data_IF_692084572420
#
_entry.id   IF_692084572420
#
_cell.length_a   1.000
_cell.length_b   1.000
_cell.length_c   1.000
_cell.angle_alpha   90.00
_cell.angle_beta   90.00
_cell.angle_gamma   90.00
#
_symmetry.space_group_name_H-M   'P 1'
#
loop_
_entity.id
_entity.type
_entity.pdbx_description
1 polymer ?
#
# COMPACT_ATOMS: atom_id res chain seq x y z
N UNK A 1 -60.66 -3.41 -12.22
CA UNK A 1 -60.47 -4.49 -11.26
C UNK A 1 -58.83 -4.18 -11.28
N UNK A 2 -58.11 -4.55 -10.34
CA UNK A 2 -56.94 -4.79 -10.20
C UNK A 2 -56.01 -5.29 -9.03
N UNK A 3 -56.57 -6.51 -8.87
CA UNK A 3 -56.48 -7.16 -7.00
C UNK A 3 -54.77 -6.83 -6.69
N UNK A 4 -54.77 -6.26 -5.39
CA UNK A 4 -53.75 -6.05 -4.56
C UNK A 4 -53.25 -7.14 -3.80
N UNK A 5 -52.06 -7.45 -4.14
CA UNK A 5 -51.56 -8.31 -3.63
C UNK A 5 -50.91 -7.81 -2.08
N UNK A 6 -51.21 -8.54 -1.18
CA UNK A 6 -50.78 -8.23 0.25
C UNK A 6 -49.43 -9.02 0.48
N UNK A 7 -48.27 -9.36 0.19
CA UNK A 7 -47.34 -10.20 0.65
C UNK A 7 -46.47 -9.40 2.20
N UNK A 8 -46.28 -10.16 2.92
CA UNK A 8 -45.75 -9.67 4.30
C UNK A 8 -44.10 -9.13 3.63
N UNK A 9 -43.81 -8.18 3.98
CA UNK A 9 -42.60 -7.50 4.09
C UNK A 9 -41.83 -8.00 5.58
N UNK A 10 -41.26 -9.30 5.48
CA UNK A 10 -40.47 -9.77 6.10
C UNK A 10 -39.22 -9.16 5.83
N UNK A 11 -39.08 -8.15 6.73
CA UNK A 11 -37.55 -7.69 6.78
C UNK A 11 -36.80 -8.58 7.16
N UNK A 12 -36.38 -9.64 6.47
CA UNK A 12 -35.19 -10.21 6.80
C UNK A 12 -33.78 -9.38 7.25
N UNK A 13 -33.57 -9.36 8.62
CA UNK A 13 -32.38 -9.14 8.98
C UNK A 13 -31.09 -9.99 8.70
N UNK A 14 -30.52 -9.29 7.52
CA UNK A 14 -29.59 -10.36 7.03
C UNK A 14 -28.46 -9.69 8.17
N UNK A 15 -28.61 -10.15 8.86
CA UNK A 15 -27.13 -10.76 10.11
C UNK A 15 -26.00 -10.61 9.52
N UNK A 16 -25.59 -9.75 8.45
CA UNK A 16 -24.12 -9.67 7.85
C UNK A 16 -23.36 -10.40 9.07
N UNK A 17 -22.82 -10.97 9.08
CA UNK A 17 -21.90 -11.86 10.18
C UNK A 17 -20.57 -11.10 9.38
N UNK A 18 -20.59 -9.76 9.98
CA UNK A 18 -19.19 -9.37 10.43
C UNK A 18 -18.60 -10.39 10.84
N UNK A 19 -17.63 -11.57 10.32
CA UNK A 19 -16.44 -12.43 10.46
C UNK A 19 -15.55 -11.66 10.60
N UNK A 20 -15.23 -11.56 12.16
CA UNK A 20 -14.16 -11.11 12.70
C UNK A 20 -13.07 -11.95 12.05
N UNK A 21 -12.76 -10.73 10.64
CA UNK A 21 -11.29 -11.82 10.41
C UNK A 21 -10.32 -11.42 11.09
N UNK A 22 -10.26 -12.87 11.65
CA UNK A 22 -8.84 -12.68 12.34
C UNK A 22 -7.24 -12.51 11.74
N UNK A 23 -6.66 -11.07 11.08
CA UNK A 23 -5.83 -10.51 10.84
C UNK A 23 -4.98 -10.81 11.68
N UNK A 24 -3.94 -11.80 10.99
CA UNK A 24 -2.47 -12.21 11.33
C UNK A 24 -1.80 -11.56 10.60
N UNK A 25 -0.97 -11.31 10.54
CA UNK A 25 0.73 -11.04 9.66
C UNK A 25 0.65 -12.00 8.37
N UNK A 26 0.64 -12.13 7.89
CA UNK A 26 0.84 -12.91 6.53
C UNK A 26 2.18 -12.73 5.98
N UNK A 27 2.63 -11.89 5.53
CA UNK A 27 4.02 -11.18 5.33
C UNK A 27 5.35 -11.24 6.76
N UNK A 28 6.41 -11.93 6.42
CA UNK A 28 7.51 -11.46 7.48
C UNK A 28 8.97 -11.67 6.65
N UNK A 29 9.65 -10.35 7.35
CA UNK A 29 11.45 -10.18 7.34
C UNK A 29 12.04 -10.68 7.85
N UNK A 30 13.10 -11.32 7.65
CA UNK A 30 13.95 -12.38 8.22
C UNK A 30 14.74 -11.55 7.24
N UNK A 31 15.84 -11.29 8.74
CA UNK A 31 17.08 -10.71 8.59
C UNK A 31 18.01 -11.62 9.50
N UNK A 32 19.30 -11.54 9.03
CA UNK A 32 20.41 -12.15 9.84
C UNK A 32 21.39 -11.05 10.97
N UNK A 33 21.23 -11.20 12.51
CA UNK A 33 21.69 -10.48 12.99
C UNK A 33 23.46 -10.94 13.23
N UNK A 34 24.49 -9.94 12.41
CA UNK A 34 25.27 -9.97 12.35
C UNK A 34 26.01 -8.96 12.35
N UNK A 35 27.50 -8.98 13.44
CA UNK A 35 27.86 -8.04 13.71
C UNK A 35 29.23 -7.03 12.50
N UNK A 36 29.25 -8.09 11.25
CA UNK A 36 29.49 -7.86 10.28
C UNK A 36 28.71 -7.54 8.42
N UNK A 37 27.75 -7.15 9.33
CA UNK A 37 26.74 -6.71 7.94
C UNK A 37 26.20 -8.18 7.01
N UNK A 38 27.03 -9.14 7.40
CA UNK A 38 26.53 -10.56 6.79
C UNK A 38 25.10 -10.50 6.42
N UNK A 39 24.80 -11.41 4.89
CA UNK A 39 23.21 -11.57 4.41
C UNK A 39 22.95 -13.17 4.08
N UNK A 40 22.09 -12.99 3.74
CA UNK A 40 21.20 -14.88 3.24
C UNK A 40 21.76 -15.01 1.94
N UNK A 41 23.18 -14.18 1.15
CA UNK A 41 23.28 -14.04 0.38
C UNK A 41 24.70 -15.44 -0.04
N UNK A 42 25.53 -15.46 1.35
CA UNK A 42 26.62 -16.42 1.92
C UNK A 42 25.79 -17.71 1.95
N UNK A 43 24.48 -18.01 2.50
CA UNK A 43 23.86 -18.78 2.80
C UNK A 43 23.29 -19.95 2.33
N UNK A 44 23.41 -21.15 2.38
CA UNK A 44 22.95 -22.06 1.74
C UNK A 44 21.49 -22.20 1.73
N UNK A 45 20.73 -22.14 0.45
CA UNK A 45 19.45 -21.87 0.63
C UNK A 45 18.70 -23.56 0.88
N UNK A 46 19.35 -24.53 0.81
CA UNK A 46 18.62 -25.39 1.49
C UNK A 46 18.29 -25.46 3.21
N UNK A 47 20.12 -25.00 3.63
CA UNK A 47 20.03 -24.66 5.27
C UNK A 47 18.63 -24.12 5.53
N UNK A 48 18.29 -22.55 5.07
CA UNK A 48 17.65 -22.01 5.64
C UNK A 48 15.95 -22.85 5.54
N UNK A 49 15.69 -23.00 3.94
CA UNK A 49 14.53 -24.71 3.69
C UNK A 49 13.94 -25.18 4.60
N UNK A 50 15.63 -26.24 4.99
CA UNK A 50 15.34 -26.80 6.13
C UNK A 50 14.85 -26.73 7.45
N UNK A 51 15.37 -25.31 7.85
CA UNK A 51 15.14 -24.96 9.31
C UNK A 51 13.98 -24.10 9.27
N UNK A 52 13.36 -23.52 8.09
CA UNK A 52 11.86 -23.36 8.15
C UNK A 52 11.01 -24.30 8.00
N UNK A 53 11.08 -25.32 7.44
CA UNK A 53 10.47 -26.50 7.38
C UNK A 53 10.49 -27.37 8.72
N UNK A 54 11.67 -27.40 9.39
CA UNK A 54 11.55 -27.90 10.63
C UNK A 54 10.44 -27.62 11.63
N UNK A 55 10.32 -26.02 11.41
CA UNK A 55 9.85 -25.35 12.96
C UNK A 55 8.62 -25.14 12.32
N UNK A 56 8.73 -24.24 11.31
CA UNK A 56 7.03 -23.59 10.64
C UNK A 56 6.24 -24.30 9.95
N UNK A 57 7.23 -25.19 9.71
CA UNK A 57 6.23 -26.06 8.10
C UNK A 57 6.53 -26.11 6.67
N UNK A 58 5.96 -26.17 5.95
CA UNK A 58 6.05 -25.68 4.36
C UNK A 58 5.06 -24.42 4.46
N UNK A 59 5.57 -23.30 3.80
CA UNK A 59 5.35 -21.92 3.29
C UNK A 59 5.05 -21.63 2.31
N UNK A 60 4.32 -20.30 2.03
CA UNK A 60 3.31 -20.18 0.79
C UNK A 60 4.70 -19.79 -0.29
N UNK A 61 5.44 -18.72 0.55
CA UNK A 61 6.57 -18.42 -0.24
C UNK A 61 7.59 -17.99 0.58
N UNK A 62 8.89 -18.55 -0.12
CA UNK A 62 10.33 -18.04 0.53
C UNK A 62 11.05 -17.35 -0.48
N UNK A 63 11.13 -15.72 -0.32
CA UNK A 63 11.98 -15.44 -1.42
C UNK A 63 12.77 -14.40 -1.31
N UNK A 64 14.25 -14.31 -1.67
CA UNK A 64 15.52 -13.73 -0.88
C UNK A 64 15.35 -12.23 -1.57
N UNK A 65 15.29 -11.12 -1.05
CA UNK A 65 15.42 -9.78 -1.48
C UNK A 65 16.54 -9.37 -2.07
N UNK A 66 16.71 -8.30 -2.79
CA UNK A 66 18.21 -7.78 -3.27
C UNK A 66 19.03 -7.04 -2.18
N UNK A 67 18.68 -6.94 -0.77
CA UNK A 67 19.02 -6.50 0.38
C UNK A 67 20.11 -7.85 0.63
N UNK A 68 18.99 -9.16 0.21
CA UNK A 68 19.64 -10.00 0.98
C UNK A 68 19.53 -10.78 1.91
N UNK A 69 18.06 -10.36 2.79
CA UNK A 69 17.17 -10.77 3.52
C UNK A 69 16.35 -11.36 2.93
N UNK A 70 15.50 -12.44 3.59
CA UNK A 70 14.29 -12.83 3.12
C UNK A 70 12.99 -12.66 3.19
N UNK A 71 11.83 -12.62 2.45
CA UNK A 71 10.74 -12.14 2.43
C UNK A 71 10.01 -13.50 2.54
N UNK A 72 8.93 -13.72 3.71
CA UNK A 72 8.10 -15.01 3.96
C UNK A 72 6.49 -14.74 3.81
N UNK A 73 6.16 -15.41 2.99
CA UNK A 73 4.65 -15.68 3.06
C UNK A 73 3.99 -16.92 3.89
N UNK A 74 3.02 -16.66 4.83
CA UNK A 74 2.61 -17.71 5.97
C UNK A 74 1.26 -18.32 5.53
N UNK A 75 0.81 -19.49 5.52
CA UNK A 75 -0.88 -19.87 5.08
C UNK A 75 -1.62 -20.12 6.37
N UNK A 76 -1.13 -19.30 7.28
CA UNK A 76 -2.02 -19.47 8.72
C UNK A 76 -1.66 -18.81 9.87
N UNK A 77 -2.39 -18.75 10.56
CA UNK A 77 -2.44 -18.15 11.95
C UNK A 77 -1.37 -18.61 13.22
N UNK A 78 -1.36 -20.02 12.99
CA UNK A 78 -0.57 -21.13 13.83
C UNK A 78 1.14 -20.86 13.01
N UNK A 79 1.15 -20.83 12.22
CA UNK A 79 2.76 -20.28 11.56
C UNK A 79 3.01 -18.90 11.29
N UNK A 80 2.08 -18.04 11.54
CA UNK A 80 2.20 -16.35 11.92
C UNK A 80 2.66 -16.62 13.51
N UNK A 81 2.21 -17.09 13.95
CA UNK A 81 2.67 -17.02 15.79
C UNK A 81 4.27 -18.34 15.76
N UNK A 82 4.26 -18.83 15.10
CA UNK A 82 5.53 -19.72 15.47
C UNK A 82 6.86 -19.30 14.56
N UNK A 83 6.53 -18.26 13.52
CA UNK A 83 7.63 -17.43 12.58
C UNK A 83 8.07 -16.98 13.31
N UNK A 84 7.64 -15.98 14.41
CA UNK A 84 8.08 -14.96 14.75
C UNK A 84 8.90 -15.01 16.04
N UNK A 85 8.56 -16.33 16.35
CA UNK A 85 9.89 -17.07 17.76
C UNK A 85 10.73 -17.03 17.19
N UNK A 86 11.29 -17.81 15.94
CA UNK A 86 12.44 -18.02 15.10
C UNK A 86 13.43 -17.00 15.84
N UNK A 87 14.36 -17.39 16.20
CA UNK A 87 15.66 -16.89 16.24
C UNK A 87 17.15 -17.01 15.81
N UNK A 88 16.94 -18.28 15.50
CA UNK A 88 18.55 -18.93 14.87
C UNK A 88 17.58 -20.08 13.62
N UNK A 89 18.91 -19.65 12.39
CA UNK A 89 18.72 -20.86 11.56
C UNK A 89 20.16 -21.86 12.00
N UNK A 90 19.77 -22.50 12.34
CA UNK A 90 20.81 -23.64 13.10
C UNK A 90 21.90 -22.78 13.48
N UNK A 91 23.16 -22.46 13.22
CA UNK A 91 24.05 -21.59 14.10
C UNK A 91 24.02 -20.18 13.67
N UNK A 92 23.42 -19.81 13.15
CA UNK A 92 22.82 -18.39 12.89
C UNK A 92 21.65 -17.50 12.59
N UNK A 93 22.18 -16.60 13.98
CA UNK A 93 21.03 -15.55 14.73
C UNK A 93 20.43 -15.01 13.48
N UNK A 94 19.22 -15.19 13.50
CA UNK A 94 18.13 -13.93 12.80
C UNK A 94 16.89 -13.22 13.50
N UNK A 95 16.57 -11.99 12.88
CA UNK A 95 15.33 -11.34 13.76
C UNK A 95 14.19 -11.65 12.79
N UNK A 96 13.25 -11.72 12.98
CA UNK A 96 11.89 -11.89 12.12
C UNK A 96 10.81 -10.65 12.85
N UNK A 97 10.35 -9.86 12.15
CA UNK A 97 9.23 -8.98 12.01
C UNK A 97 8.18 -8.95 10.29
N UNK A 98 6.95 -8.75 11.01
CA UNK A 98 5.82 -8.31 10.12
C UNK A 98 6.47 -7.46 9.16
N UNK A 99 6.07 -7.83 7.60
CA UNK A 99 6.60 -6.86 6.83
C UNK A 99 5.77 -5.61 6.74
N UNK A 100 6.11 -4.42 6.78
CA UNK A 100 5.42 -3.29 7.30
C UNK A 100 4.68 -3.03 6.62
N UNK A 101 4.84 -3.29 5.17
CA UNK A 101 3.83 -2.61 4.15
C UNK A 101 3.03 -3.89 3.35
N UNK A 102 3.64 -5.18 3.15
CA UNK A 102 2.39 -5.99 3.35
C UNK A 102 1.82 -6.59 3.78
N UNK A 103 1.61 -6.31 4.93
CA UNK A 103 0.40 -6.45 5.51
C UNK A 103 -0.61 -5.43 5.96
N UNK A 104 -0.75 -4.60 5.62
CA UNK A 104 -1.31 -3.33 5.34
C UNK A 104 -2.45 -3.43 4.06
N UNK A 105 -3.40 -2.58 3.46
CA UNK A 105 -4.07 -2.55 2.26
C UNK A 105 -4.59 -0.96 2.47
N UNK A 106 -4.72 -0.32 1.77
CA UNK A 106 -5.62 0.88 1.85
C UNK A 106 -6.58 1.14 0.72
N UNK A 107 -7.97 1.60 1.30
CA UNK A 107 -8.86 1.88 0.71
C UNK A 107 -8.85 3.31 0.26
N UNK A 108 -9.87 3.64 -0.78
CA UNK A 108 -10.74 4.95 -0.66
C UNK A 108 -12.71 5.03 -0.30
N UNK A 109 -12.92 5.83 0.45
CA UNK A 109 -13.97 5.79 0.57
C UNK A 109 -14.69 7.46 0.34
N UNK A 110 -15.59 7.63 -0.25
CA UNK A 110 -16.62 8.68 -0.12
C UNK A 110 -17.65 8.71 0.51
N UNK A 111 -17.39 9.79 1.32
CA UNK A 111 -19.20 10.41 2.46
C UNK A 111 -19.03 11.80 2.63
N UNK A 112 -19.82 12.39 2.19
CA UNK A 112 -20.27 13.80 2.45
C UNK A 112 -20.02 14.08 3.72
N UNK A 113 -20.69 13.31 4.40
CA UNK A 113 -21.32 13.46 5.62
C UNK A 113 -19.81 13.95 6.84
N UNK A 114 -18.69 13.07 6.13
CA UNK A 114 -17.57 13.10 7.26
C UNK A 114 -16.22 13.87 6.28
N UNK A 115 -16.86 15.27 6.15
CA UNK A 115 -16.11 16.36 4.85
C UNK A 115 -15.64 16.90 6.47
N UNK A 116 -16.25 17.39 6.94
CA UNK A 116 -15.70 18.21 7.90
C UNK A 116 -15.66 17.29 9.33
N UNK A 117 -15.59 16.30 9.36
CA UNK A 117 -15.07 15.63 10.67
C UNK A 117 -13.78 15.54 10.42
N UNK A 118 -12.75 15.51 11.51
CA UNK A 118 -11.37 15.73 12.06
C UNK A 118 -10.92 13.89 11.35
N UNK A 119 -10.18 14.26 11.42
CA UNK A 119 -9.51 12.60 10.70
C UNK A 119 -8.93 11.95 12.04
N UNK A 120 -8.51 12.41 13.24
CA UNK A 120 -8.12 11.84 14.03
C UNK A 120 -9.82 10.85 14.39
N UNK A 121 -10.69 11.97 14.80
CA UNK A 121 -11.98 11.12 15.79
C UNK A 121 -12.52 10.12 14.65
N UNK A 122 -12.70 10.35 13.13
CA UNK A 122 -12.95 8.97 12.12
C UNK A 122 -11.81 7.82 12.42
N UNK A 123 -10.40 7.78 12.92
CA UNK A 123 -9.52 7.15 13.02
C UNK A 123 -9.70 6.48 13.80
N UNK A 124 -10.36 7.16 15.28
CA UNK A 124 -10.85 6.20 16.32
C UNK A 124 -12.19 5.47 16.07
N UNK A 125 -13.45 6.16 15.70
CA UNK A 125 -14.39 5.47 15.61
C UNK A 125 -14.58 3.84 14.68
N UNK A 126 -13.63 4.54 13.36
CA UNK A 126 -13.03 3.30 12.53
C UNK A 126 -12.04 2.07 12.93
N UNK A 127 -11.20 2.21 13.94
CA UNK A 127 -9.99 1.40 14.92
C UNK A 127 -10.70 0.41 15.09
N UNK A 128 -11.84 -0.21 15.06
CA UNK A 128 -12.66 -1.38 15.42
C UNK A 128 -12.84 -2.27 14.08
N UNK A 129 -12.85 -1.64 13.56
CA UNK A 129 -12.54 -2.37 11.92
C UNK A 129 -11.40 -2.37 11.33
N UNK A 130 -10.38 -2.23 11.98
CA UNK A 130 -8.82 -2.39 11.39
C UNK A 130 -8.26 -1.20 10.96
N UNK A 131 -9.18 -0.01 10.70
CA UNK A 131 -8.25 0.72 10.20
C UNK A 131 -7.38 1.59 11.12
N UNK A 132 -5.86 1.38 10.87
CA UNK A 132 -4.81 1.87 11.28
C UNK A 132 -4.32 3.62 10.92
N UNK A 133 -4.76 4.14 9.66
CA UNK A 133 -4.24 5.73 9.41
C UNK A 133 -5.83 6.17 8.62
N UNK A 134 -6.07 7.13 8.75
CA UNK A 134 -6.97 7.83 8.06
C UNK A 134 -6.13 9.41 6.91
N UNK A 135 -6.69 9.41 6.11
CA UNK A 135 -5.49 10.76 5.29
C UNK A 135 -7.14 11.01 4.05
N UNK A 136 -7.25 12.36 4.52
CA UNK A 136 -8.00 13.29 3.60
C UNK A 136 -7.14 13.58 2.49
N UNK A 137 -8.08 13.34 1.50
CA UNK A 137 -7.71 14.39 -0.09
C UNK A 137 -8.23 15.58 0.00
N UNK A 138 -7.38 16.28 -0.21
CA UNK A 138 -7.43 17.76 -0.29
C UNK A 138 -7.12 18.43 -2.11
N UNK A 139 -7.50 19.34 -2.58
CA UNK A 139 -7.15 19.91 -4.07
C UNK A 139 -6.48 21.27 -3.34
N UNK A 140 -5.95 21.57 -4.43
CA UNK A 140 -5.90 22.98 -4.91
C UNK A 140 -6.55 24.05 -5.17
N UNK A 141 -7.22 24.23 -5.14
CA UNK A 141 -8.16 25.86 -5.93
C UNK A 141 -7.89 27.22 -5.18
N UNK A 142 -7.52 27.93 -6.44
CA UNK A 142 -7.11 29.57 -6.72
C UNK A 142 -6.20 29.43 -4.95
N UNK A 143 -5.03 29.09 -4.92
CA UNK A 143 -3.96 29.32 -3.98
C UNK A 143 -4.37 28.52 -2.52
N UNK A 144 -5.78 27.89 -2.59
CA UNK A 144 -6.25 27.57 -1.56
C UNK A 144 -6.16 25.77 -1.42
N UNK A 145 -6.36 25.54 -0.35
CA UNK A 145 -6.34 24.09 0.11
C UNK A 145 -7.32 23.60 0.65
N UNK A 146 -8.70 22.94 -0.03
CA UNK A 146 -9.94 22.44 -0.26
C UNK A 146 -10.10 20.86 0.20
N UNK A 147 -10.45 20.67 1.54
CA UNK A 147 -11.07 19.41 1.67
C UNK A 147 -11.67 18.95 0.74
N UNK A 148 -11.51 17.18 0.57
CA UNK A 148 -12.69 16.29 -0.05
C UNK A 148 -13.33 15.52 0.59
N UNK A 149 -14.67 15.20 0.19
CA UNK A 149 -15.30 14.30 0.44
C UNK A 149 -14.60 12.35 0.71
N UNK A 150 -13.20 12.47 -0.36
CA UNK A 150 -12.25 11.30 -0.45
C UNK A 150 -11.50 11.01 0.65
N UNK A 151 -11.75 9.82 1.62
CA UNK A 151 -10.76 9.72 2.54
C UNK A 151 -10.28 8.71 2.05
N UNK A 152 -8.50 8.45 1.80
CA UNK A 152 -7.75 7.69 2.20
C UNK A 152 -7.54 6.14 3.70
N UNK A 153 -7.93 5.06 3.83
CA UNK A 153 -8.08 4.84 4.62
C UNK A 153 -6.49 3.56 4.53
N UNK A 154 -5.75 3.12 5.63
CA UNK A 154 -5.24 1.98 5.71
C UNK A 154 -5.78 1.08 6.39
N UNK A 155 -5.57 -0.32 6.11
CA UNK A 155 -6.01 -1.17 6.97
C UNK A 155 -4.96 -2.09 7.08
N UNK A 156 -4.83 -2.69 8.47
CA UNK A 156 -4.35 -3.77 8.86
C UNK A 156 -3.88 -5.20 8.55
N UNK A 157 -4.26 -4.80 7.54
CA UNK A 157 -4.94 -6.42 6.83
C UNK A 157 -4.59 -6.32 5.33
N UNK A 158 -3.81 -7.59 5.08
CA UNK A 158 -3.13 -7.43 3.39
C UNK A 158 -4.68 -7.00 2.37
N UNK A 159 -6.10 -8.41 2.98
CA UNK A 159 -6.85 -8.45 1.98
C UNK A 159 -7.78 -6.81 2.39
N UNK A 160 -8.06 -6.18 1.30
CA UNK A 160 -8.58 -5.29 1.60
C UNK A 160 -10.24 -5.17 1.94
N UNK A 161 -11.00 -5.04 2.81
CA UNK A 161 -12.46 -5.08 2.86
C UNK A 161 -13.23 -4.38 2.02
N UNK A 162 -14.23 -4.61 1.51
CA UNK A 162 -15.24 -4.42 0.34
C UNK A 162 -16.11 -3.35 0.74
N UNK A 163 -16.74 -3.31 2.36
CA UNK A 163 -17.21 -2.17 2.75
C UNK A 163 -16.80 -1.56 4.21
N UNK A 164 -17.39 -0.86 4.95
CA UNK A 164 -16.99 -0.58 6.32
C UNK A 164 -18.13 0.09 6.72
N UNK A 165 -18.96 0.37 7.76
CA UNK A 165 -19.49 0.86 8.85
C UNK A 165 -18.96 2.40 9.34
N UNK A 166 -19.76 3.60 9.29
CA UNK A 166 -19.52 4.80 10.02
C UNK A 166 -21.02 4.73 10.20
N UNK A 167 -20.98 4.24 11.54
CA UNK A 167 -22.44 4.35 12.65
C UNK A 167 -23.44 3.33 11.71
N UNK A 168 -24.60 4.79 11.74
CA UNK A 168 -25.72 3.87 10.72
C UNK A 168 -25.66 3.59 9.10
N UNK A 169 -24.33 4.17 8.64
CA UNK A 169 -24.33 4.80 7.41
C UNK A 169 -23.07 2.84 7.39
N UNK A 170 -23.12 2.62 5.44
CA UNK A 170 -22.33 1.35 4.95
C UNK A 170 -21.45 2.11 4.16
N UNK A 171 -20.13 2.44 4.08
CA UNK A 171 -19.67 2.48 2.98
C UNK A 171 -18.80 1.89 1.99
N UNK A 172 -18.91 1.80 0.73
CA UNK A 172 -18.12 1.33 -0.20
C UNK A 172 -16.60 1.35 0.32
N UNK A 173 -15.76 0.48 -0.05
CA UNK A 173 -14.34 0.87 0.09
C UNK A 173 -13.82 0.38 -1.53
N UNK A 174 -13.12 1.13 -1.96
CA UNK A 174 -12.38 0.98 -3.62
C UNK A 174 -10.69 0.69 -3.07
N UNK A 175 -10.20 0.04 -3.37
CA UNK A 175 -8.80 -0.22 -4.01
C UNK A 175 -8.05 1.38 -3.84
N UNK A 176 -6.89 1.99 -3.32
CA UNK A 176 -6.65 3.34 -3.32
C UNK A 176 -5.17 3.30 -4.42
N UNK A 177 -5.44 4.13 -5.77
CA UNK A 177 -4.68 3.76 -6.78
C UNK A 177 -3.89 5.17 -6.51
N UNK A 178 -2.43 4.79 -5.91
CA UNK A 178 -1.44 6.31 -5.78
C UNK A 178 -1.62 6.53 -7.23
N UNK A 179 -0.74 7.85 -7.33
CA UNK A 179 -0.16 8.46 -8.41
C UNK A 179 1.47 7.76 -8.64
N UNK A 180 1.36 7.59 -10.02
CA UNK A 180 2.81 7.50 -10.60
C UNK A 180 3.97 8.33 -9.76
N UNK A 181 4.94 7.16 -9.00
CA UNK A 181 5.70 7.87 -8.40
C UNK A 181 6.86 8.23 -8.79
N UNK A 182 7.01 9.69 -8.87
CA UNK A 182 8.13 10.70 -9.79
C UNK A 182 9.30 10.64 -9.21
N UNK A 183 10.34 10.43 -9.08
CA UNK A 183 11.88 10.92 -8.33
C UNK A 183 12.05 12.77 -8.55
N UNK A 184 11.93 13.57 -7.75
CA UNK A 184 11.70 14.79 -8.08
C UNK A 184 13.28 15.21 -8.14
N UNK A 185 14.28 14.64 -8.19
CA UNK A 185 15.63 14.87 -8.54
C UNK A 185 16.27 14.64 -9.99
N UNK A 186 15.76 13.81 -11.17
CA UNK A 186 15.68 13.64 -11.96
C UNK A 186 14.16 13.39 -13.02
N UNK A 187 13.00 13.86 -12.60
CA UNK A 187 11.67 13.51 -12.79
C UNK A 187 11.55 12.21 -13.68
N UNK A 188 12.08 11.33 -13.56
CA UNK A 188 11.73 9.47 -13.99
C UNK A 188 11.28 8.89 -13.19
N UNK A 189 9.88 8.57 -13.46
CA UNK A 189 8.89 7.16 -12.76
C UNK A 189 10.03 6.27 -12.70
N UNK A 190 9.21 5.71 -11.11
CA UNK A 190 9.79 4.17 -10.21
C UNK A 190 10.72 4.17 -9.44
N UNK A 191 11.34 5.50 -9.01
CA UNK A 191 12.28 5.22 -7.74
C UNK A 191 12.17 6.83 -7.27
N UNK A 192 12.71 6.75 -6.07
CA UNK A 192 12.96 7.83 -5.12
C UNK A 192 13.86 8.40 -5.50
N UNK A 193 14.03 10.10 -4.43
CA UNK A 193 15.53 10.29 -4.62
C UNK A 193 16.58 9.59 -4.15
N UNK A 194 16.45 9.21 -2.68
CA UNK A 194 16.75 8.55 -2.03
C UNK A 194 18.21 7.39 -3.06
N UNK A 195 17.27 6.43 -3.86
CA UNK A 195 17.74 5.42 -5.21
C UNK A 195 18.58 6.29 -6.09
N UNK A 196 18.12 7.67 -6.79
CA UNK A 196 18.05 7.61 -7.81
C UNK A 196 20.02 8.19 -7.91
N UNK A 197 20.36 7.36 -9.32
CA UNK A 197 21.53 7.67 -10.07
C UNK A 197 21.85 8.61 -11.19
N UNK A 198 20.33 9.64 -11.10
CA UNK A 198 20.69 11.07 -12.32
C UNK A 198 20.92 11.57 -11.76
N UNK A 199 20.61 12.69 -12.25
CA UNK A 199 20.95 14.02 -12.12
C UNK A 199 20.18 15.34 -12.29
N UNK A 200 20.39 16.36 -11.13
CA UNK A 200 19.29 17.57 -11.22
C UNK A 200 18.50 17.74 -12.57
N UNK A 201 17.02 17.51 -12.72
CA UNK A 201 16.97 17.88 -14.11
C UNK A 201 15.86 18.48 -13.80
N UNK A 202 15.07 19.60 -14.77
CA UNK A 202 14.01 20.59 -14.23
C UNK A 202 12.84 19.76 -14.88
N UNK A 203 11.78 19.78 -14.01
CA UNK A 203 10.48 19.15 -14.12
C UNK A 203 9.71 20.34 -15.34
N UNK A 204 9.80 20.95 -15.72
CA UNK A 204 9.65 22.01 -16.85
C UNK A 204 10.24 21.59 -18.05
N UNK A 205 11.41 22.16 -18.50
CA UNK A 205 11.85 22.07 -19.27
C UNK A 205 12.29 20.80 -19.65
N UNK A 206 12.99 20.07 -18.94
CA UNK A 206 13.57 18.36 -18.88
C UNK A 206 15.30 18.77 -18.93
N UNK A 207 15.78 20.11 -18.72
CA UNK A 207 16.67 19.84 -18.71
C UNK A 207 17.89 19.94 -17.45
N UNK A 208 19.08 19.43 -17.44
CA UNK A 208 19.65 18.95 -16.51
C UNK A 208 20.67 21.14 -15.62
N UNK A 209 20.68 19.99 -14.30
CA UNK A 209 21.54 21.57 -13.78
C UNK A 209 20.50 22.37 -13.01
N UNK A 210 19.18 22.52 -13.09
CA UNK A 210 18.60 23.47 -12.43
C UNK A 210 16.95 22.97 -11.66
N UNK A 211 16.25 23.38 -11.12
CA UNK A 211 15.02 23.22 -10.67
C UNK A 211 13.52 23.95 -11.29
N UNK A 212 12.87 23.78 -11.16
CA UNK A 212 11.32 24.20 -11.79
C UNK A 212 10.67 25.96 -10.86
N UNK A 213 11.32 25.95 -10.19
CA UNK A 213 10.63 27.09 -9.43
C UNK A 213 10.82 27.99 -10.01
N UNK A 214 11.71 28.92 -10.87
CA UNK A 214 11.92 29.90 -11.37
C UNK A 214 12.35 29.43 -13.07
N UNK A 215 11.89 28.35 -13.73
CA UNK A 215 12.68 28.04 -15.16
C UNK A 215 11.04 28.69 -15.82
N UNK A 216 11.13 29.71 -16.98
CA UNK A 216 10.37 30.19 -17.52
C UNK A 216 10.79 29.21 -19.11
N UNK A 217 11.48 28.20 -19.49
CA UNK A 217 11.42 27.71 -20.68
C UNK A 217 10.89 27.31 -20.99
N UNK A 218 10.58 26.81 -22.69
CA UNK A 218 9.58 25.90 -23.14
C UNK A 218 9.64 24.29 -22.25
N UNK A 219 7.92 24.04 -22.40
CA UNK A 219 7.54 22.82 -21.33
C UNK A 219 8.54 21.72 -22.52
N UNK A 220 9.04 20.84 -21.76
CA UNK A 220 9.37 19.34 -22.10
C UNK A 220 9.17 18.39 -21.09
N UNK A 221 8.77 17.24 -21.42
CA UNK A 221 8.73 16.19 -20.21
C UNK A 221 10.22 15.13 -20.39
N UNK A 222 10.36 15.37 -19.65
CA UNK A 222 11.84 13.92 -19.76
C UNK A 222 11.16 12.21 -19.76
N UNK A 223 10.23 12.26 -19.87
CA UNK A 223 9.65 10.89 -20.01
C UNK A 223 9.01 11.16 -21.15
N UNK A 224 8.42 11.38 -22.17
CA UNK A 224 7.78 11.15 -23.39
C UNK A 224 8.42 12.24 -24.58
N UNK A 225 9.32 12.88 -23.74
CA UNK A 225 9.76 14.13 -24.76
C UNK A 225 8.55 15.41 -25.25
N UNK A 226 7.43 15.16 -24.86
CA UNK A 226 6.51 16.11 -25.27
C UNK A 226 6.60 17.68 -25.01
N UNK A 227 5.83 18.39 -25.63
CA UNK A 227 5.82 19.96 -24.97
C UNK A 227 4.61 19.80 -23.81
N UNK A 228 5.10 19.14 -22.77
CA UNK A 228 4.59 19.29 -21.31
C UNK A 228 5.79 19.29 -20.26
N UNK A 229 5.45 19.85 -18.94
CA UNK A 229 5.72 19.16 -17.69
C UNK A 229 5.75 17.88 -17.49
N UNK A 230 7.15 17.05 -16.54
CA UNK A 230 6.78 16.09 -16.20
C UNK A 230 6.10 15.40 -15.49
N UNK A 231 5.50 16.58 -14.85
CA UNK A 231 4.25 16.26 -13.58
C UNK A 231 2.48 16.15 -14.62
N UNK A 232 2.53 16.39 -15.41
CA UNK A 232 1.70 16.28 -16.63
C UNK A 232 0.92 15.38 -16.19
N UNK A 233 0.10 14.88 -16.05
CA UNK A 233 -1.28 13.79 -16.08
C UNK A 233 -2.00 13.51 -17.76
N UNK A 234 -1.84 13.77 -18.59
CA UNK A 234 -1.78 13.86 -20.35
C UNK A 234 -0.80 12.97 -20.82
N UNK A 235 0.37 13.14 -19.81
CA UNK A 235 1.61 12.31 -20.62
C UNK A 235 1.22 10.69 -20.88
N UNK A 236 1.69 10.32 -21.89
CA UNK A 236 1.63 8.90 -22.31
C UNK A 236 2.35 7.71 -21.39
N UNK A 237 3.36 7.96 -21.02
CA UNK A 237 4.18 7.34 -20.02
C UNK A 237 3.27 7.83 -19.11
N UNK A 238 3.07 8.77 -18.31
CA UNK A 238 2.55 8.77 -16.96
C UNK A 238 0.80 7.96 -16.80
N UNK A 239 0.27 7.61 -18.06
CA UNK A 239 -0.75 6.79 -18.13
C UNK A 239 -0.37 5.15 -17.87
N UNK A 240 0.22 4.87 -18.42
CA UNK A 240 1.29 3.70 -18.78
C UNK A 240 1.80 3.36 -17.23
N UNK A 241 2.42 4.17 -16.63
CA UNK A 241 2.74 3.79 -14.99
C UNK A 241 1.66 3.63 -14.34
N UNK A 242 0.53 4.65 -14.10
CA UNK A 242 -0.85 4.74 -13.76
C UNK A 242 -1.71 3.36 -14.10
N UNK A 243 -1.13 2.53 -14.98
CA UNK A 243 -2.03 1.39 -15.55
C UNK A 243 -1.45 0.23 -14.91
N UNK A 244 -0.23 0.34 -14.65
CA UNK A 244 1.01 -0.72 -14.03
C UNK A 244 0.61 -1.07 -12.55
N UNK A 245 0.77 0.26 -12.34
CA UNK A 245 0.01 0.55 -10.62
C UNK A 245 -1.30 -0.29 -10.33
N UNK A 246 -2.24 0.06 -11.35
CA UNK A 246 -3.28 -0.44 -11.31
C UNK A 246 -3.43 -1.66 -11.29
N UNK A 247 -3.04 -2.62 -12.19
CA UNK A 247 -2.71 -3.94 -12.36
C UNK A 247 -2.03 -4.75 -11.09
N UNK A 248 -0.86 -3.71 -10.68
CA UNK A 248 0.23 -4.25 -9.46
C UNK A 248 -1.34 -4.72 -8.29
N UNK A 249 -1.97 -3.80 -7.92
CA UNK A 249 -3.19 -3.39 -6.57
C UNK A 249 -4.35 -3.85 -7.05
N UNK A 250 -4.96 -4.49 -7.91
CA UNK A 250 -6.12 -5.32 -8.24
C UNK A 250 -5.94 -6.44 -8.33
N UNK A 251 -4.91 -7.31 -8.55
CA UNK A 251 -4.06 -8.64 -8.38
C UNK A 251 -4.22 -9.06 -7.34
#
# INVERSE_FOLDING_TARGET
MGKRKSGPLSGQQIASNFSKVSNFPTFFMIKRNSTANETFHTVSPFLVEKAITKTVGELKSTKKLRSGDLLVEVHSRKQSQQIVKLKNFSNIPISVSPHASLNSSKGIITCGELLNVATEEILKELQGQGVSHVRRISIRRDGQLLNTKHLVLTFDSAKLPEQIKAEYMRLSVRAYIPNPFRCFKCQRFGHSKTSCRGTLTCARCAEVGHDSSQCTAAEKCVNCKNAHTSFSRTCSVWKLEKEIITTKIKK
#
